data_IF_303356422013
#
_entry.id   IF_303356422013
#
_cell.length_a   1.000
_cell.length_b   1.000
_cell.length_c   1.000
_cell.angle_alpha   90.00
_cell.angle_beta   90.00
_cell.angle_gamma   90.00
#
_symmetry.space_group_name_H-M   'P 1'
#
loop_
_entity.id
_entity.type
_entity.pdbx_description
1 polymer ?
#
# COMPACT_ATOMS: atom_id res chain seq x y z
N UNK A 1 30.72 61.86 25.14
CA UNK A 1 30.90 61.12 24.01
C UNK A 1 31.35 59.65 24.12
N UNK A 2 30.79 58.78 23.31
CA UNK A 2 31.50 57.27 23.68
C UNK A 2 30.64 56.34 24.41
N UNK A 3 29.50 55.79 24.35
CA UNK A 3 29.57 54.43 23.27
C UNK A 3 29.73 53.37 23.88
N UNK A 4 28.84 52.49 24.45
CA UNK A 4 28.89 51.05 24.65
C UNK A 4 27.57 50.72 24.84
N UNK A 5 26.90 50.24 23.31
CA UNK A 5 25.94 49.40 23.08
C UNK A 5 26.23 47.61 22.90
N UNK A 6 25.52 47.19 23.98
CA UNK A 6 25.60 45.62 24.19
C UNK A 6 24.59 45.18 23.05
N UNK A 7 25.70 44.15 22.13
CA UNK A 7 24.76 43.26 20.68
C UNK A 7 24.84 42.44 21.72
N UNK A 8 23.58 42.30 21.95
CA UNK A 8 22.74 41.06 21.99
C UNK A 8 22.57 39.96 21.22
N UNK A 9 23.65 39.00 20.52
CA UNK A 9 23.47 37.79 19.58
C UNK A 9 22.00 37.01 20.12
N UNK A 10 20.56 37.29 19.50
CA UNK A 10 19.71 36.75 19.44
C UNK A 10 19.90 35.63 18.42
N UNK A 11 20.09 34.31 18.77
CA UNK A 11 20.23 33.32 17.84
C UNK A 11 19.07 32.66 17.79
N UNK A 12 18.38 33.33 16.64
CA UNK A 12 17.16 32.81 16.10
C UNK A 12 16.90 31.25 15.55
N UNK A 13 16.87 30.50 16.27
CA UNK A 13 16.62 29.03 15.88
C UNK A 13 15.64 29.03 14.74
N UNK A 14 15.14 28.85 14.01
CA UNK A 14 14.80 28.49 12.57
C UNK A 14 14.51 27.06 12.49
N UNK A 15 13.86 26.33 13.48
CA UNK A 15 13.22 25.21 13.63
C UNK A 15 11.92 25.05 12.40
N UNK A 16 12.85 24.33 11.38
CA UNK A 16 12.29 24.05 9.79
C UNK A 16 11.02 23.36 10.18
N UNK A 17 9.98 23.73 10.38
CA UNK A 17 8.54 22.88 10.10
C UNK A 17 9.02 22.06 8.95
N UNK A 18 9.52 20.95 9.03
CA UNK A 18 9.22 19.73 7.82
C UNK A 18 8.05 19.68 7.58
N UNK A 19 7.49 19.73 6.22
CA UNK A 19 5.98 19.37 5.71
C UNK A 19 5.98 17.30 6.50
N UNK A 20 4.96 16.94 6.94
CA UNK A 20 5.23 15.44 7.30
C UNK A 20 4.67 14.72 6.45
N UNK A 21 5.26 14.48 4.92
CA UNK A 21 4.84 13.29 4.22
C UNK A 21 4.41 12.48 5.01
N UNK A 22 3.36 11.56 4.57
CA UNK A 22 3.43 10.13 4.89
C UNK A 22 4.74 9.58 4.52
N UNK A 23 4.91 8.47 5.23
CA UNK A 23 6.29 7.67 4.76
C UNK A 23 6.02 6.82 3.62
N UNK A 24 6.65 6.49 2.45
CA UNK A 24 6.28 6.20 1.51
C UNK A 24 5.60 4.71 1.44
N UNK A 25 6.43 4.06 2.26
CA UNK A 25 5.91 2.59 3.14
C UNK A 25 4.24 2.72 3.43
N UNK A 26 3.99 4.08 4.74
CA UNK A 26 2.81 3.90 4.60
C UNK A 26 1.30 3.92 3.77
N UNK A 27 2.00 4.91 2.39
CA UNK A 27 1.09 4.96 1.49
C UNK A 27 1.18 3.56 0.74
N UNK A 28 2.26 2.84 0.70
CA UNK A 28 1.61 1.66 0.10
C UNK A 28 1.24 0.30 1.09
N UNK A 29 0.88 0.47 2.13
CA UNK A 29 0.56 -0.20 2.91
C UNK A 29 -1.51 0.61 3.11
N UNK A 30 -1.04 1.58 3.14
CA UNK A 30 -2.92 1.98 2.53
C UNK A 30 -3.43 1.75 0.95
N UNK A 31 -2.71 1.25 0.45
CA UNK A 31 -2.96 1.18 -1.04
C UNK A 31 -3.18 -0.50 -0.84
N UNK A 32 -2.66 -1.28 -0.41
CA UNK A 32 -2.75 -2.60 0.06
C UNK A 32 -3.77 -3.20 0.87
N UNK A 33 -4.23 -2.41 1.67
CA UNK A 33 -5.43 -2.41 2.47
C UNK A 33 -6.81 -2.03 1.41
N UNK A 34 -6.46 -1.01 0.92
CA UNK A 34 -7.44 -0.23 -0.02
C UNK A 34 -8.23 -1.91 -1.14
N UNK A 35 -6.86 -2.19 -2.14
CA UNK A 35 -6.97 -3.18 -2.84
C UNK A 35 -7.25 -4.11 -2.31
N UNK A 36 -7.15 -5.00 -0.84
CA UNK A 36 -7.85 -6.10 -0.40
C UNK A 36 -9.17 -6.07 0.03
N UNK A 37 -9.93 -4.94 0.72
CA UNK A 37 -10.74 -4.71 1.19
C UNK A 37 -11.54 -4.69 -0.31
N UNK A 38 -11.74 -3.70 -1.24
CA UNK A 38 -12.50 -4.02 -2.33
C UNK A 38 -12.57 -5.23 -2.90
N UNK A 39 -11.23 -6.14 -2.56
CA UNK A 39 -11.29 -7.38 -3.40
C UNK A 39 -12.68 -8.69 -2.00
N UNK A 40 -12.43 -8.14 -1.00
CA UNK A 40 -13.59 -8.59 -0.01
C UNK A 40 -14.47 -8.45 -0.59
N UNK A 41 -14.73 -6.97 -0.51
CA UNK A 41 -16.11 -6.88 -0.56
C UNK A 41 -16.87 -7.43 -2.11
N UNK A 42 -15.59 -7.97 -3.18
CA UNK A 42 -16.52 -7.80 -4.62
C UNK A 42 -16.79 -9.52 -4.23
N UNK A 43 -16.07 -10.30 -3.29
CA UNK A 43 -16.07 -11.49 -3.33
C UNK A 43 -17.66 -11.94 -2.16
N UNK A 44 -18.32 -10.85 -1.37
CA UNK A 44 -19.22 -10.74 -0.71
C UNK A 44 -20.35 -10.35 -1.44
N UNK A 45 -20.10 -9.71 -2.71
CA UNK A 45 -21.49 -9.17 -4.05
C UNK A 45 -21.87 -10.33 -4.32
N UNK A 46 -23.32 -10.23 -4.94
CA UNK A 46 -23.85 -11.39 -5.52
C UNK A 46 -24.28 -10.25 -7.01
N UNK A 47 -24.44 -8.96 -6.92
CA UNK A 47 -24.56 -8.31 -8.00
C UNK A 47 -23.27 -7.89 -8.89
N UNK A 48 -23.65 -8.14 -10.04
CA UNK A 48 -22.51 -8.22 -11.49
C UNK A 48 -21.90 -6.65 -11.62
N UNK A 49 -22.74 -5.96 -11.53
CA UNK A 49 -22.51 -4.24 -11.91
C UNK A 49 -21.54 -4.04 -11.18
N UNK A 50 -21.58 -4.44 -9.60
CA UNK A 50 -21.28 -4.28 -8.32
C UNK A 50 -19.36 -4.77 -7.97
N UNK A 51 -19.85 -5.99 -8.60
CA UNK A 51 -18.22 -6.84 -8.70
C UNK A 51 -17.78 -6.31 -9.90
N UNK A 52 -17.87 -5.86 -11.16
CA UNK A 52 -17.27 -5.09 -12.17
C UNK A 52 -16.54 -4.02 -11.43
N UNK A 53 -17.17 -2.48 -10.94
CA UNK A 53 -17.19 -1.77 -10.15
C UNK A 53 -16.17 -1.81 -9.42
N UNK A 54 -16.29 -3.07 -8.30
CA UNK A 54 -15.37 -3.18 -7.29
C UNK A 54 -14.21 -4.04 -8.02
N UNK A 55 -14.33 -4.24 -8.86
CA UNK A 55 -13.00 -5.16 -9.81
C UNK A 55 -11.61 -4.04 -10.27
N UNK A 56 -12.49 -2.87 -10.77
CA UNK A 56 -12.43 -1.28 -10.86
C UNK A 56 -11.16 -1.18 -10.17
N UNK A 57 -11.97 -0.87 -8.75
CA UNK A 57 -11.29 -0.01 -7.45
C UNK A 57 -10.38 -1.53 -7.21
N UNK A 58 -10.03 -2.66 -7.02
CA UNK A 58 -9.36 -3.49 -7.21
C UNK A 58 -7.83 -2.92 -7.70
N UNK A 59 -8.14 -2.39 -9.13
CA UNK A 59 -7.16 -2.47 -10.04
C UNK A 59 -6.42 -1.07 -9.83
N UNK A 60 -7.37 -0.16 -9.33
CA UNK A 60 -6.89 1.24 -9.14
C UNK A 60 -5.87 1.40 -7.94
N UNK A 61 -6.62 0.57 -6.75
CA UNK A 61 -5.29 0.49 -5.93
C UNK A 61 -4.31 0.19 -6.17
N UNK A 62 -4.45 -1.32 -6.91
CA UNK A 62 -3.27 -1.90 -7.28
C UNK A 62 -2.22 -0.83 -8.35
N UNK A 63 -2.67 -0.40 -8.88
CA UNK A 63 -2.16 0.53 -9.74
C UNK A 63 -1.46 1.68 -8.64
N UNK A 64 -2.05 2.14 -8.06
CA UNK A 64 -1.76 2.87 -7.14
C UNK A 64 -0.28 2.70 -5.92
N UNK A 65 -0.69 1.35 -5.65
CA UNK A 65 0.66 0.40 -5.32
C UNK A 65 1.61 0.31 -5.86
N UNK A 66 1.27 -0.73 -6.86
CA UNK A 66 2.55 -0.23 -7.89
C UNK A 66 3.79 0.25 -7.97
N UNK A 67 3.07 1.80 -8.16
CA UNK A 67 3.49 3.35 -8.36
C UNK A 67 3.97 3.70 -7.36
N UNK A 68 4.12 3.68 -5.76
CA UNK A 68 4.46 3.50 -4.98
C UNK A 68 5.63 2.85 -4.42
N UNK A 69 5.42 1.61 -5.18
CA UNK A 69 6.47 1.01 -4.89
C UNK A 69 7.69 1.33 -5.91
N UNK A 70 7.21 1.35 -7.11
CA UNK A 70 8.37 1.93 -8.42
C UNK A 70 9.10 3.30 -7.76
N UNK A 71 8.11 4.64 -7.22
CA UNK A 71 8.82 5.65 -6.71
C UNK A 71 9.56 5.18 -5.39
N UNK A 72 9.60 4.43 -4.58
CA UNK A 72 10.46 3.75 -3.65
C UNK A 72 11.58 3.33 -3.70
N UNK A 73 11.70 2.41 -5.10
CA UNK A 73 12.93 2.17 -5.58
C UNK A 73 13.74 3.38 -6.37
N UNK A 74 13.23 4.05 -6.48
CA UNK A 74 13.85 5.43 -7.00
C UNK A 74 14.31 6.42 -6.17
N UNK A 75 14.51 6.15 -4.95
CA UNK A 75 13.89 7.13 -3.63
C UNK A 75 15.76 7.30 -3.42
N UNK A 76 16.81 6.50 -3.83
CA UNK A 76 18.15 6.58 -2.92
C UNK A 76 18.25 5.89 -1.79
N UNK A 77 16.87 5.37 -1.12
CA UNK A 77 16.97 4.95 0.16
C UNK A 77 17.10 3.35 -0.26
N UNK A 78 18.13 3.29 0.82
CA UNK A 78 18.06 1.68 1.13
C UNK A 78 17.33 0.80 1.50
N UNK A 79 16.59 1.84 3.01
CA UNK A 79 15.73 1.32 3.62
C UNK A 79 14.57 0.81 2.52
N UNK A 80 14.39 1.59 1.60
CA UNK A 80 12.89 1.74 0.77
C UNK A 80 12.70 0.66 0.07
N UNK A 81 14.28 0.88 -0.84
CA UNK A 81 14.78 -0.37 -1.58
C UNK A 81 14.50 -2.00 -0.89
N UNK A 82 14.82 -1.71 0.45
CA UNK A 82 15.12 -3.51 0.66
C UNK A 82 13.98 -3.93 0.93
N UNK A 83 12.64 -2.96 1.34
CA UNK A 83 11.30 -3.16 1.81
C UNK A 83 11.12 -3.67 0.21
N UNK A 84 10.98 -2.68 -0.58
CA UNK A 84 10.43 -3.26 -1.61
C UNK A 84 10.58 -4.15 -2.71
N UNK A 85 11.96 -5.01 -2.03
CA UNK A 85 12.78 -6.22 -2.53
C UNK A 85 12.10 -7.43 -2.13
N UNK A 86 11.81 -7.10 -0.28
CA UNK A 86 11.15 -8.06 0.18
C UNK A 86 9.92 -8.41 -0.03
N UNK A 87 9.26 -7.35 -0.41
CA UNK A 87 7.58 -6.99 -0.68
C UNK A 87 7.45 -7.43 -2.35
N UNK A 88 7.78 -7.34 -2.86
CA UNK A 88 7.39 -7.66 -4.44
C UNK A 88 7.18 -8.73 -4.84
N UNK A 89 7.37 -10.20 -4.52
CA UNK A 89 7.53 -11.32 -4.76
C UNK A 89 6.32 -12.30 -4.00
N UNK A 90 5.48 -11.35 -2.90
CA UNK A 90 4.43 -12.05 -2.62
C UNK A 90 3.39 -10.99 -3.11
N UNK A 91 3.40 -9.98 -3.25
CA UNK A 91 2.61 -9.04 -4.30
C UNK A 91 2.62 -9.31 -5.64
N UNK A 92 3.60 -9.93 -6.75
CA UNK A 92 3.54 -10.87 -7.69
C UNK A 92 2.22 -11.98 -7.53
N UNK A 93 2.46 -12.84 -6.66
CA UNK A 93 1.77 -13.81 -6.38
C UNK A 93 0.38 -13.56 -5.57
N UNK A 94 0.09 -12.50 -5.03
CA UNK A 94 -1.23 -12.18 -4.79
C UNK A 94 -1.94 -11.80 -5.80
N UNK A 95 -0.96 -10.38 -7.13
CA UNK A 95 -2.17 -10.58 -8.42
C UNK A 95 -2.43 -11.98 -8.99
N UNK A 96 -1.54 -12.86 -9.30
CA UNK A 96 -2.00 -13.68 -10.38
C UNK A 96 -2.88 -14.68 -9.63
N UNK A 97 -2.77 -14.75 -7.88
CA UNK A 97 -4.03 -15.98 -7.75
C UNK A 97 -5.23 -14.66 -7.57
N UNK A 98 -5.41 -13.87 -7.45
CA UNK A 98 -6.64 -12.76 -7.46
C UNK A 98 -7.11 -12.85 -8.85
N UNK A 99 -5.99 -12.53 -10.29
CA UNK A 99 -6.31 -12.81 -11.37
C UNK A 99 -7.10 -13.89 -11.98
N UNK A 100 -6.08 -14.51 -11.50
CA UNK A 100 -6.56 -16.30 -11.93
C UNK A 100 -7.27 -17.41 -11.12
N UNK A 101 -7.86 -16.77 -10.22
CA UNK A 101 -8.52 -17.86 -9.43
C UNK A 101 -9.37 -17.38 -8.72
N UNK A 102 -9.16 -15.97 -7.74
CA UNK A 102 -10.35 -15.93 -6.96
C UNK A 102 -11.59 -14.71 -7.70
N UNK A 103 -10.66 -13.75 -8.86
CA UNK A 103 -11.91 -13.05 -9.64
C UNK A 103 -13.11 -13.87 -10.80
N UNK A 104 -12.00 -14.86 -11.30
CA UNK A 104 -13.00 -15.97 -11.77
C UNK A 104 -13.77 -17.06 -11.44
N UNK A 105 -13.30 -17.40 -10.17
CA UNK A 105 -14.39 -17.57 -9.21
C UNK A 105 -15.33 -16.87 -8.82
N UNK A 106 -15.42 -15.57 -8.13
CA UNK A 106 -16.34 -14.85 -8.08
C UNK A 106 -17.49 -14.77 -9.39
N UNK A 107 -16.77 -14.44 -10.90
CA UNK A 107 -17.87 -14.18 -11.76
C UNK A 107 -18.17 -15.27 -11.90
N UNK A 108 -17.84 -17.21 -11.74
CA UNK A 108 -18.32 -18.28 -12.07
C UNK A 108 -19.30 -18.85 -10.54
N UNK A 109 -19.78 -17.64 -9.99
CA UNK A 109 -20.74 -17.74 -8.42
C UNK A 109 -20.06 -18.43 -7.47
N UNK A 110 -18.87 -19.09 -7.91
CA UNK A 110 -17.78 -20.32 -6.80
C UNK A 110 -17.70 -19.14 -5.52
N UNK A 111 -18.53 -18.65 -5.15
CA UNK A 111 -17.89 -17.75 -3.50
C UNK A 111 -17.34 -18.40 -2.57
N UNK A 112 -17.72 -19.63 -2.08
CA UNK A 112 -17.18 -20.66 -1.30
C UNK A 112 -15.47 -20.55 -1.63
N UNK A 113 -15.22 -21.05 -2.70
CA UNK A 113 -13.92 -21.36 -3.34
C UNK A 113 -12.82 -19.74 -3.63
N UNK A 114 -13.92 -18.71 -3.70
CA UNK A 114 -13.14 -17.77 -3.87
C UNK A 114 -12.80 -16.86 -2.50
N UNK A 115 -14.11 -17.49 -1.43
CA UNK A 115 -13.38 -17.32 0.23
C UNK A 115 -12.27 -17.87 0.79
N UNK A 116 -12.15 -19.02 -0.17
CA UNK A 116 -11.63 -20.47 0.73
C UNK A 116 -10.11 -19.69 0.50
N UNK A 117 -9.62 -19.77 -1.35
CA UNK A 117 -8.65 -19.06 -1.42
C UNK A 117 -7.93 -17.61 -1.00
N UNK A 118 -8.87 -16.46 -1.01
CA UNK A 118 -8.73 -15.31 0.03
C UNK A 118 -8.66 -15.35 1.42
N UNK A 119 -9.29 -16.41 1.80
CA UNK A 119 -8.78 -16.47 3.52
C UNK A 119 -7.76 -17.09 3.86
N UNK A 120 -7.31 -18.13 2.62
CA UNK A 120 -6.12 -19.24 3.26
C UNK A 120 -4.60 -18.23 2.14
N UNK A 121 -4.30 -19.01 0.98
CA UNK A 121 -2.68 -18.49 0.70
C UNK A 121 -2.89 -17.17 0.77
N UNK A 122 -4.23 -16.15 0.32
CA UNK A 122 -4.07 -15.10 -0.14
C UNK A 122 -4.00 -14.12 1.44
N UNK A 123 -4.37 -14.79 2.43
CA UNK A 123 -4.42 -14.15 3.58
C UNK A 123 -2.84 -13.99 4.45
N UNK A 124 -2.15 -14.98 3.72
CA UNK A 124 -0.97 -15.44 4.09
C UNK A 124 0.31 -14.32 3.44
N UNK A 125 0.21 -14.38 2.41
CA UNK A 125 0.60 -13.45 0.99
C UNK A 125 0.64 -11.92 2.21
N UNK A 126 -1.06 -11.47 2.21
CA UNK A 126 -1.09 -10.21 3.24
C UNK A 126 -0.22 -9.84 4.35
N UNK A 127 0.12 -10.66 4.63
CA UNK A 127 0.88 -10.81 6.27
C UNK A 127 1.97 -11.02 5.58
N UNK A 128 2.90 -10.97 4.63
CA UNK A 128 4.04 -11.18 4.28
C UNK A 128 4.36 -9.72 3.55
N UNK A 129 3.43 -9.56 2.70
CA UNK A 129 3.74 -7.98 2.76
C UNK A 129 3.52 -6.60 3.92
N UNK A 130 2.77 -7.10 4.43
CA UNK A 130 2.67 -6.04 5.75
C UNK A 130 3.50 -6.17 6.47
N UNK A 131 4.63 -7.09 6.48
CA UNK A 131 5.97 -7.26 7.33
C UNK A 131 7.06 -6.60 6.77
N UNK A 132 6.76 -7.19 5.70
CA UNK A 132 8.12 -6.38 4.71
C UNK A 132 7.96 -4.91 4.55
N UNK A 133 6.64 -4.53 4.85
CA UNK A 133 6.43 -2.96 4.66
C UNK A 133 6.12 -1.79 6.28
N UNK A 134 6.55 -2.84 7.06
CA UNK A 134 5.78 -2.50 7.99
C UNK A 134 4.88 -1.83 8.81
N UNK A 135 3.51 -2.39 7.77
CA UNK A 135 2.09 -1.69 8.22
C UNK A 135 1.38 -2.20 9.63
N UNK A 136 1.24 -1.02 10.31
CA UNK A 136 0.23 -1.27 11.55
C UNK A 136 -1.56 -2.21 11.58
#
# INVERSE_FOLDING_TARGET
>A
MQKSIAVSFAALLLTAVQPAFAAPADDACGALMEARGHLVAMIGSTDKATQDDLKGKVHAASAKLDGTLAAMMKSYNANDEAKVVAFKPAWEAFKTTREGEIIPNVYAGKIAEAKAIAGGIQAERMKQMKGAMGCK
#
